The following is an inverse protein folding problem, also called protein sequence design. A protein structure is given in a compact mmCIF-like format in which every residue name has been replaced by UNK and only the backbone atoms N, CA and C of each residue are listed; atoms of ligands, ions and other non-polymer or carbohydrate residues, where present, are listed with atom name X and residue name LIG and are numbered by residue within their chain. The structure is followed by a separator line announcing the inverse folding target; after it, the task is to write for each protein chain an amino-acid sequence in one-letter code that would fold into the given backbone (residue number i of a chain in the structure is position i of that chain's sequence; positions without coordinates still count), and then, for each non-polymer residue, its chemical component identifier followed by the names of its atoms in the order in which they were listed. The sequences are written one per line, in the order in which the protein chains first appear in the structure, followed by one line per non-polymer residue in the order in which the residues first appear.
data_IF_997831977667
#
_entry.id   IF_997831977667
#
_cell.length_a   1.000
_cell.length_b   1.000
_cell.length_c   1.000
_cell.angle_alpha   90.00
_cell.angle_beta   90.00
_cell.angle_gamma   90.00
#
_symmetry.space_group_name_H-M   'P 1'
#
loop_
_entity.id
_entity.type
_entity.pdbx_description
1 polymer ?
#
# COMPACT_ATOMS: atom_id res chain seq x y z
N UNK A 1 -6.82 -9.99 1.55
CA UNK A 1 -7.34 -8.74 1.86
C UNK A 1 -7.02 -8.87 3.29
N UNK A 2 -6.81 -7.74 4.04
CA UNK A 2 -6.72 -7.97 5.98
C UNK A 2 -7.24 -6.96 6.17
N UNK A 3 -8.02 -7.12 7.36
CA UNK A 3 -8.77 -6.06 8.10
C UNK A 3 -8.33 -6.09 9.57
N UNK A 4 -8.31 -5.32 10.46
CA UNK A 4 -8.50 -5.14 11.60
C UNK A 4 -9.61 -4.13 11.97
N UNK A 5 -9.85 -4.63 12.92
CA UNK A 5 -11.40 -3.79 13.69
C UNK A 5 -10.41 -3.56 15.27
N UNK A 6 -11.36 -2.84 16.02
CA UNK A 6 -10.24 -2.65 17.63
C UNK A 6 -10.06 -4.43 18.16
N UNK A 7 -11.39 -5.02 18.09
CA UNK A 7 -11.59 -6.28 18.35
C UNK A 7 -10.81 -7.90 17.58
N UNK A 8 -10.77 -7.69 16.66
CA UNK A 8 -11.22 -8.17 15.70
C UNK A 8 -10.26 -8.12 14.56
N UNK A 9 -9.84 -9.64 13.82
CA UNK A 9 -8.52 -9.41 12.70
C UNK A 9 -9.41 -10.24 11.95
N UNK A 10 -9.64 -9.60 10.44
CA UNK A 10 -10.10 -11.06 9.22
C UNK A 10 -9.04 -11.23 8.11
N UNK A 11 -8.89 -11.95 8.05
CA UNK A 11 -8.34 -12.11 6.29
C UNK A 11 -9.66 -13.08 5.48
N UNK A 12 -9.41 -12.23 4.30
CA UNK A 12 -10.45 -12.29 3.50
C UNK A 12 -9.53 -12.92 1.81
N UNK A 13 -10.59 -14.20 1.72
CA UNK A 13 -9.83 -14.66 0.53
C UNK A 13 -10.41 -13.83 -0.97
N UNK A 14 -9.51 -12.66 -1.49
CA UNK A 14 -9.85 -12.02 -2.29
C UNK A 14 -9.68 -12.79 -3.73
N UNK A 15 -9.13 -13.75 -3.84
CA UNK A 15 -9.81 -14.58 -5.66
C UNK A 15 -10.67 -15.56 -4.75
N UNK A 16 -10.92 -16.42 -4.17
CA UNK A 16 -12.29 -17.15 -4.18
C UNK A 16 -13.27 -15.88 -4.10
N UNK A 17 -13.61 -14.50 -3.69
CA UNK A 17 -14.45 -13.67 -3.43
C UNK A 17 -14.75 -12.49 -4.07
N UNK A 18 -13.33 -13.05 -5.69
CA UNK A 18 -13.40 -11.70 -6.44
C UNK A 18 -14.36 -11.00 -7.29
N UNK A 19 -15.62 -11.16 -7.79
CA UNK A 19 -16.61 -11.13 -7.99
C UNK A 19 -17.52 -10.68 -6.73
N UNK A 20 -17.54 -11.13 -5.43
CA UNK A 20 -18.15 -10.62 -4.38
C UNK A 20 -17.57 -9.12 -3.90
N UNK A 21 -16.43 -8.71 -4.02
CA UNK A 21 -15.75 -7.58 -3.10
C UNK A 21 -16.20 -6.67 -2.68
N UNK A 22 -16.93 -5.93 -4.13
CA UNK A 22 -17.61 -4.88 -4.27
C UNK A 22 -18.52 -4.29 -3.47
N UNK A 23 -19.08 -5.82 -2.67
CA UNK A 23 -19.76 -5.55 -1.10
C UNK A 23 -19.56 -4.82 -0.26
N UNK A 24 -18.03 -4.73 0.03
CA UNK A 24 -17.35 -4.15 0.71
C UNK A 24 -17.72 -2.66 0.74
N UNK A 25 -18.12 -1.90 -0.64
CA UNK A 25 -18.33 -0.68 -1.09
C UNK A 25 -18.79 0.32 0.28
N UNK A 26 -19.89 0.03 0.49
CA UNK A 26 -20.38 0.32 1.58
C UNK A 26 -19.22 0.97 2.91
N UNK A 27 -18.43 -0.13 3.26
CA UNK A 27 -17.54 0.17 4.26
C UNK A 27 -16.47 1.42 3.74
N UNK A 28 -15.95 1.02 2.43
CA UNK A 28 -15.00 2.19 2.06
C UNK A 28 -15.26 3.53 1.51
N UNK A 29 -15.91 3.46 1.05
CA UNK A 29 -17.06 5.10 0.54
C UNK A 29 -17.46 5.79 2.17
N UNK A 30 -17.84 5.27 3.25
CA UNK A 30 -18.62 6.08 4.28
C UNK A 30 -17.69 6.47 5.00
N UNK A 31 -18.19 8.22 5.09
CA UNK A 31 -16.83 9.22 5.57
C UNK A 31 -16.89 9.12 6.66
N UNK A 32 -17.42 8.37 7.77
CA UNK A 32 -17.92 8.23 9.10
C UNK A 32 -16.90 7.34 9.32
N UNK A 33 -17.10 6.25 8.88
CA UNK A 33 -15.61 5.20 8.90
C UNK A 33 -14.28 5.75 8.88
N UNK A 34 -13.30 5.92 9.36
CA UNK A 34 -11.50 5.81 8.86
C UNK A 34 -11.03 4.56 8.58
N UNK A 35 -10.32 4.93 7.33
CA UNK A 35 -10.15 3.43 7.04
C UNK A 35 -8.10 3.88 7.16
N UNK A 36 -7.82 2.66 7.91
CA UNK A 36 -5.87 2.97 8.05
C UNK A 36 -5.32 2.12 7.62
N UNK A 37 -4.35 2.41 6.48
CA UNK A 37 -3.56 1.73 6.05
C UNK A 37 -1.63 2.30 5.92
N UNK A 38 -1.07 1.55 5.47
CA UNK A 38 0.28 1.76 5.43
C UNK A 38 1.19 1.86 4.62
N UNK A 39 1.59 2.67 3.44
CA UNK A 39 2.02 2.99 2.39
C UNK A 39 1.33 2.67 1.52
N UNK A 40 0.03 2.97 1.04
CA UNK A 40 -1.55 2.86 0.52
C UNK A 40 -1.19 2.85 -1.07
N UNK A 41 0.24 3.28 -1.56
CA UNK A 41 0.00 3.89 -2.66
C UNK A 41 0.10 2.76 -4.05
N UNK A 42 0.13 1.23 -3.93
CA UNK A 42 -0.09 0.56 -4.91
C UNK A 42 -1.53 -0.53 -4.36
N UNK A 43 -1.83 -0.36 -2.90
CA UNK A 43 -3.23 -0.65 -2.66
C UNK A 43 -4.46 -0.09 -3.26
N UNK A 44 -4.30 1.52 -3.09
CA UNK A 44 -5.27 2.31 -3.87
C UNK A 44 -5.34 1.94 -5.18
N UNK A 45 -4.67 1.41 -5.89
CA UNK A 45 -4.49 1.40 -7.25
C UNK A 45 -5.49 -0.27 -7.73
N UNK A 46 -4.64 -1.65 -6.47
CA UNK A 46 -5.23 -2.60 -6.82
C UNK A 46 -6.76 -2.73 -6.58
N UNK A 47 -6.95 -2.38 -5.25
CA UNK A 47 -8.45 -2.02 -4.49
C UNK A 47 -9.60 -1.74 -5.90
N UNK A 48 -9.40 -0.78 -6.97
CA UNK A 48 -9.92 -0.02 -7.94
C UNK A 48 -9.57 -1.25 -9.05
N UNK A 49 -8.16 -1.95 -9.72
CA UNK A 49 -8.25 -2.64 -10.59
C UNK A 49 -9.17 -4.18 -10.91
N UNK A 50 -9.28 -4.17 -9.19
CA UNK A 50 -9.21 -5.75 -9.25
C UNK A 50 -10.62 -5.52 -8.33
N UNK A 51 -11.41 -4.97 -7.67
CA UNK A 51 -12.60 -5.15 -7.06
C UNK A 51 -13.59 -3.84 -7.18
N UNK A 52 -12.80 -2.70 -7.89
CA UNK A 52 -13.87 -1.60 -8.14
C UNK A 52 -14.40 -0.76 -6.75
N UNK A 53 -12.76 -1.06 -6.03
CA UNK A 53 -13.45 -0.27 -4.55
C UNK A 53 -12.66 0.84 -4.43
N UNK A 54 -12.85 2.03 -3.63
CA UNK A 54 -12.42 3.49 -3.62
C UNK A 54 -12.54 4.06 -2.61
N UNK A 55 -11.51 4.32 -1.55
CA UNK A 55 -11.10 5.01 -0.39
C UNK A 55 -11.80 6.34 0.33
N UNK A 56 -12.59 6.63 0.88
CA UNK A 56 -13.31 7.86 1.07
C UNK A 56 -12.76 7.60 3.19
N UNK A 57 -12.12 8.94 3.23
CA UNK A 57 -11.90 9.10 4.73
C UNK A 57 -10.88 7.98 4.98
N UNK A 58 -9.48 8.21 4.60
CA UNK A 58 -8.29 7.46 4.45
C UNK A 58 -7.45 7.85 5.42
N UNK A 59 -6.31 7.42 6.34
CA UNK A 59 -5.21 7.94 6.53
C UNK A 59 -4.06 6.76 6.37
N UNK A 60 -3.08 6.80 5.72
CA UNK A 60 -1.96 6.40 5.39
C UNK A 60 -0.82 6.60 6.65
N UNK A 61 -0.53 5.75 7.95
CA UNK A 61 0.53 5.52 8.39
C UNK A 61 2.23 5.90 7.90
N UNK A 62 2.39 5.77 6.81
CA UNK A 62 3.59 5.43 6.08
C UNK A 62 3.96 7.38 5.79
N UNK A 63 3.02 7.73 5.22
CA UNK A 63 2.76 9.21 4.82
C UNK A 63 3.25 10.17 6.24
N UNK A 64 2.33 9.18 7.20
CA UNK A 64 2.33 10.37 8.64
C UNK A 64 3.75 9.77 9.50
N UNK A 65 4.54 8.64 9.19
CA UNK A 65 5.88 8.60 9.34
C UNK A 65 7.18 9.63 8.66
N UNK A 66 6.57 9.66 7.81
CA UNK A 66 7.12 10.85 6.52
C UNK A 66 7.11 12.05 6.70
N UNK A 67 6.37 12.48 7.27
CA UNK A 67 5.97 14.11 7.78
C UNK A 67 6.61 14.07 9.23
N UNK A 68 6.64 12.72 9.77
CA UNK A 68 7.44 13.68 11.20
C UNK A 68 8.79 13.28 10.66
N UNK A 69 9.16 13.21 10.27
CA UNK A 69 10.87 12.59 9.45
C UNK A 69 11.35 11.42 10.21
N UNK A 70 10.25 10.56 10.24
CA UNK A 70 10.89 8.84 10.69
C UNK A 70 11.15 8.24 9.34
N UNK A 71 11.50 6.90 10.03
CA UNK A 71 11.67 5.52 9.07
C UNK A 71 10.40 5.06 8.79
N UNK A 72 9.58 5.07 7.90
CA UNK A 72 8.20 4.82 7.00
C UNK A 72 7.68 3.21 6.82
N UNK A 73 9.11 2.34 7.25
CA UNK A 73 8.37 1.17 6.77
C UNK A 73 7.59 0.15 7.84
N UNK A 74 6.64 -0.30 7.47
CA UNK A 74 5.74 -1.25 8.61
C UNK A 74 6.06 -1.63 9.74
N UNK A 75 7.32 -2.37 9.38
CA UNK A 75 8.04 -3.47 10.35
C UNK A 75 8.89 -2.10 11.10
N UNK A 76 9.08 -1.13 11.12
CA UNK A 76 9.68 0.25 11.81
C UNK A 76 8.48 0.29 12.42
N UNK A 77 7.58 0.66 12.18
CA UNK A 77 6.33 1.40 13.02
C UNK A 77 6.33 0.45 13.95
N UNK A 78 5.54 -0.66 13.81
CA UNK A 78 5.26 -1.85 14.58
C UNK A 78 6.68 -1.80 15.54
N UNK A 79 7.93 -2.54 15.28
CA UNK A 79 8.45 -2.30 16.26
C UNK A 79 8.73 -1.18 17.73
N UNK A 80 8.39 -0.01 16.41
CA UNK A 80 8.92 1.00 17.63
C UNK A 80 7.80 1.57 18.26
N UNK A 81 6.77 1.51 17.81
CA UNK A 81 5.40 1.68 18.82
C UNK A 81 4.80 0.85 19.67
N UNK A 82 5.34 -1.05 19.51
CA UNK A 82 4.61 -2.14 19.69
C UNK A 82 5.50 -2.63 20.35
N UNK A 83 6.49 -2.95 20.09
CA UNK A 83 8.09 -3.81 20.74
C UNK A 83 7.65 -4.69 19.75
N UNK A 84 7.59 -4.85 18.93
CA UNK A 84 7.48 -6.68 18.22
C UNK A 84 7.97 -6.63 16.78
N UNK A 85 8.73 -7.15 16.90
CA UNK A 85 9.44 -7.38 15.31
C UNK A 85 8.44 -8.38 14.50
N UNK A 86 8.40 -7.92 13.28
CA UNK A 86 7.60 -8.78 12.01
C UNK A 86 8.56 -9.69 11.48
N UNK A 87 7.83 -10.32 11.27
CA UNK A 87 8.43 -11.89 10.24
C UNK A 87 8.54 -11.16 8.69
N UNK A 88 9.87 -11.23 7.97
CA UNK A 88 9.92 -11.12 6.71
C UNK A 88 9.53 -11.84 5.61
N UNK A 89 9.85 -13.38 6.18
CA UNK A 89 9.90 -14.43 5.48
C UNK A 89 8.84 -14.15 4.22
N UNK A 90 7.56 -13.85 4.54
CA UNK A 90 6.51 -13.71 3.31
C UNK A 90 6.03 -12.94 3.04
N UNK A 91 6.82 -11.89 3.10
CA UNK A 91 6.98 -10.64 1.81
C UNK A 91 6.80 -10.85 0.31
N UNK A 92 7.38 -11.58 -0.53
CA UNK A 92 7.54 -12.08 -1.73
C UNK A 92 6.84 -13.79 -1.99
N UNK A 93 6.15 -13.91 -0.57
CA UNK A 93 5.69 -15.35 -0.89
C UNK A 93 4.34 -15.49 -1.96
N UNK A 94 4.42 -16.73 -2.35
CA UNK A 94 2.74 -16.95 -3.67
C UNK A 94 1.65 -16.88 -2.78
N UNK A 95 0.83 -15.88 -2.89
CA UNK A 95 -0.57 -15.87 -1.41
C UNK A 95 -1.08 -16.20 -2.74
N UNK A 96 -0.85 -17.04 -3.93
CA UNK A 96 -2.38 -18.02 -4.53
C UNK A 96 -2.59 -19.13 -3.84
N UNK A 97 -1.38 -19.43 -2.97
CA UNK A 97 -1.91 -21.15 -2.90
C UNK A 97 -2.81 -21.25 -1.40
N UNK A 98 -3.34 -22.41 -1.86
CA UNK A 98 -4.46 -23.06 -0.78
C UNK A 98 -4.56 -24.42 -0.60
N UNK A 99 -5.30 -24.78 0.46
CA UNK A 99 -5.65 -23.40 2.18
C UNK A 99 -3.58 -22.72 2.21
N UNK A 100 -4.16 -21.99 2.60
CA UNK A 100 -2.76 -20.82 3.64
C UNK A 100 -2.14 -21.41 4.65
N UNK A 101 -0.95 -21.81 4.80
CA UNK A 101 -0.15 -22.66 5.84
C UNK A 101 -0.58 -21.59 7.20
N UNK A 102 -0.54 -22.03 7.97
CA UNK A 102 -0.71 -20.96 9.39
C UNK A 102 -0.28 -20.33 9.78
N UNK A 103 0.83 -20.11 9.36
CA UNK A 103 2.01 -18.96 9.61
C UNK A 103 1.62 -17.97 8.46
N UNK A 104 1.45 -17.93 7.21
CA UNK A 104 0.92 -17.25 6.29
C UNK A 104 -0.28 -16.34 6.65
N UNK A 105 -1.16 -17.26 7.10
CA UNK A 105 -2.23 -16.21 8.21
C UNK A 105 -2.00 -15.61 9.17
N UNK A 106 -1.20 -15.99 9.88
CA UNK A 106 -0.67 -15.35 11.06
C UNK A 106 0.21 -13.96 10.53
N UNK A 107 0.86 -14.36 9.56
CA UNK A 107 1.66 -13.06 8.87
C UNK A 107 0.78 -12.18 8.29
N UNK A 108 -0.14 -12.10 7.50
CA UNK A 108 -0.96 -11.48 7.34
C UNK A 108 -1.75 -10.80 7.73
N UNK A 109 -1.95 -11.31 9.66
CA UNK A 109 -3.09 -10.90 10.33
C UNK A 109 -2.19 -9.68 10.92
N UNK A 110 -0.69 -10.07 10.96
CA UNK A 110 -0.06 -8.92 11.51
C UNK A 110 0.23 -7.68 10.90
N UNK A 111 -0.07 -7.50 9.62
CA UNK A 111 -0.03 -6.45 8.75
C UNK A 111 -0.61 -5.23 9.42
N UNK A 112 -2.07 -5.80 9.79
CA UNK A 112 -3.24 -4.80 10.13
C UNK A 112 -3.62 -4.71 11.72
N UNK A 113 -3.11 -5.94 12.35
CA UNK A 113 -3.22 -5.67 13.53
C UNK A 113 -2.79 -4.79 14.34
N UNK A 114 -2.05 -4.49 14.33
CA UNK A 114 -1.25 -3.34 15.21
C UNK A 114 -1.79 -2.07 14.73
N UNK A 115 -2.26 -1.80 13.70
CA UNK A 115 -2.30 -0.63 12.82
C UNK A 115 -3.18 0.43 13.39
N UNK A 116 -4.09 0.06 14.21
CA UNK A 116 -4.84 0.59 14.95
C UNK A 116 -4.92 1.68 15.90
N UNK A 117 -3.26 1.07 16.88
CA UNK A 117 -2.55 1.39 18.08
C UNK A 117 -1.74 2.60 17.36
N UNK A 118 -0.97 2.09 15.69
CA UNK A 118 -0.19 2.78 15.33
C UNK A 118 -0.56 4.60 15.45
N UNK A 119 -1.39 4.04 14.50
CA UNK A 119 -2.44 5.36 14.02
C UNK A 119 -2.68 6.02 15.51
N UNK A 120 -3.38 5.58 16.68
CA UNK A 120 -3.71 6.76 17.83
C UNK A 120 -2.49 7.50 17.97
N UNK A 121 -1.23 6.25 18.13
CA UNK A 121 0.04 7.14 18.14
C UNK A 121 0.75 8.02 17.54
N UNK A 122 0.74 8.23 16.31
CA UNK A 122 1.16 9.18 15.49
C UNK A 122 -0.07 10.26 15.24
N UNK A 123 -1.53 9.75 15.52
CA UNK A 123 -2.12 11.34 15.80
C UNK A 123 -1.33 11.96 16.63
N UNK A 124 -1.15 11.57 18.09
CA UNK A 124 -0.66 11.85 18.88
C UNK A 124 0.41 12.89 18.96
N UNK A 125 1.55 11.49 17.87
CA UNK A 125 2.73 12.60 17.67
C UNK A 125 2.55 13.96 16.82
N UNK A 126 1.67 13.79 15.76
CA UNK A 126 1.68 14.91 14.71
C UNK A 126 0.69 16.13 15.67
N UNK A 127 -0.44 15.54 16.10
CA UNK A 127 -0.65 16.93 17.77
C UNK A 127 0.16 17.51 18.10
N UNK A 128 1.20 16.86 18.90
CA UNK A 128 2.19 17.66 19.55
C UNK A 128 3.71 18.64 19.00
N UNK A 129 3.43 17.89 17.71
CA UNK A 129 4.61 18.40 17.10
C UNK A 129 4.62 19.91 16.61
N UNK A 130 3.19 20.38 16.52
CA UNK A 130 2.97 21.84 16.28
C UNK A 130 3.22 22.76 17.54
N UNK A 131 3.22 21.94 19.04
CA UNK A 131 3.42 22.91 20.16
C UNK A 131 5.08 23.74 19.71
N UNK A 132 5.83 23.27 19.21
CA UNK A 132 7.44 23.45 19.19
C UNK A 132 7.84 24.23 17.85
N UNK A 133 7.02 24.68 16.65
CA UNK A 133 7.53 25.15 15.94
C UNK A 133 6.78 26.07 14.96
N UNK A 134 6.57 27.45 15.02
CA UNK A 134 5.88 28.89 14.82
C UNK A 134 5.62 28.58 13.36
N UNK A 135 4.96 27.63 12.19
CA UNK A 135 5.45 28.30 11.35
C UNK A 135 4.71 26.71 10.26
N UNK A 136 4.39 25.82 10.74
CA UNK A 136 3.60 24.45 9.62
C UNK A 136 2.38 24.24 10.60
N UNK A 137 1.73 24.25 9.75
CA UNK A 137 0.18 24.36 9.69
C UNK A 137 -0.45 22.90 10.68
N UNK A 138 -1.44 22.87 11.03
CA UNK A 138 -1.82 21.55 11.25
C UNK A 138 -1.28 20.07 10.82
N UNK A 139 -0.14 19.03 11.43
CA UNK A 139 0.37 18.10 10.51
C UNK A 139 -0.80 17.24 10.74
N UNK A 140 -1.62 17.16 11.57
CA UNK A 140 -2.76 16.22 11.67
C UNK A 140 -3.02 16.38 10.59
N UNK A 141 -3.75 17.60 10.14
CA UNK A 141 -4.42 18.03 9.07
C UNK A 141 -4.52 17.86 7.52
N UNK A 142 -2.75 18.17 7.83
CA UNK A 142 -1.77 17.66 6.76
C UNK A 142 -1.66 16.22 5.82
N UNK A 143 -1.60 15.39 6.81
CA UNK A 143 -1.90 13.77 6.57
C UNK A 143 -2.28 13.36 6.12
N UNK A 144 -3.60 14.11 6.36
CA UNK A 144 -5.09 13.38 5.94
C UNK A 144 -5.52 14.15 4.54
N UNK A 145 -4.67 15.08 4.44
CA UNK A 145 -5.11 16.09 2.89
C UNK A 145 -4.10 15.26 1.81
N UNK A 146 -3.06 15.03 2.31
CA UNK A 146 -2.24 13.83 1.81
C UNK A 146 -2.83 12.60 1.56
N UNK A 147 -3.56 12.22 2.76
CA UNK A 147 -3.86 10.56 2.28
C UNK A 147 -4.80 10.47 1.47
N UNK A 148 -5.79 12.01 1.55
CA UNK A 148 -6.87 12.25 0.46
C UNK A 148 -6.50 12.14 -0.94
N UNK A 149 -4.95 12.92 -1.31
CA UNK A 149 -4.39 13.27 -2.41
C UNK A 149 -4.20 11.62 -3.09
N UNK A 150 -3.82 11.15 -1.94
CA UNK A 150 -2.81 9.34 -2.42
C UNK A 150 -4.77 9.03 -2.94
N UNK A 151 -5.26 8.82 -2.62
CA UNK A 151 -7.12 7.57 -2.58
C UNK A 151 -7.34 8.63 -4.32
N UNK A 152 -7.19 10.04 -4.48
CA UNK A 152 -7.35 10.15 -5.96
C UNK A 152 -6.73 9.70 -7.07
N UNK A 153 -5.44 9.20 -6.51
CA UNK A 153 -4.63 8.10 -7.58
C UNK A 153 -5.92 7.46 -7.95
N UNK A 154 -5.63 6.84 -9.85
CA UNK A 154 -6.25 6.01 -10.41
C UNK A 154 -5.34 5.07 -10.78
N UNK A 155 -5.82 4.05 -11.03
CA UNK A 155 -5.33 2.82 -11.42
C UNK A 155 -5.11 2.99 -13.04
N UNK A 156 -4.28 2.68 -13.82
CA UNK A 156 -3.89 3.19 -15.15
C UNK A 156 -3.43 1.50 -15.62
N UNK A 157 -3.87 1.16 -16.85
CA UNK A 157 -3.09 -0.50 -16.99
C UNK A 157 -1.83 -0.26 -17.77
N UNK A 158 -0.93 -1.05 -17.48
CA UNK A 158 0.67 -0.38 -18.15
C UNK A 158 0.28 -0.51 -19.54
N UNK A 159 1.09 0.18 -20.15
CA UNK A 159 1.09 0.82 -21.71
C UNK A 159 2.55 0.36 -22.28
N UNK A 160 2.31 -0.97 -23.37
CA UNK A 160 3.34 -0.76 -23.98
C UNK A 160 2.89 -0.87 -25.34
N UNK A 161 4.35 0.08 -25.50
CA UNK A 161 5.13 0.83 -26.75
C UNK A 161 5.71 -0.07 -27.50
N UNK A 162 5.58 -0.73 -28.66
CA UNK A 162 6.08 -1.41 -29.60
C UNK A 162 7.92 -0.89 -29.78
N UNK A 163 7.65 0.25 -29.66
CA UNK A 163 9.02 1.54 -30.28
C UNK A 163 9.96 1.47 -29.16
N UNK A 164 9.47 1.41 -27.85
CA UNK A 164 9.89 2.85 -26.76
C UNK A 164 9.98 1.52 -25.41
N UNK A 165 9.33 0.15 -25.12
CA UNK A 165 9.03 -0.35 -24.19
C UNK A 165 9.96 -1.37 -24.39
N UNK A 166 10.65 -2.24 -25.00
CA UNK A 166 11.94 -2.88 -24.70
C UNK A 166 13.00 -1.81 -24.78
N UNK A 167 13.12 -0.80 -25.07
CA UNK A 167 14.59 0.41 -24.99
C UNK A 167 14.47 0.77 -23.70
N UNK A 168 13.15 0.88 -22.58
CA UNK A 168 13.23 1.18 -21.66
C UNK A 168 13.57 -0.09 -20.63
N UNK A 169 13.19 -1.29 -21.00
CA UNK A 169 13.48 -2.26 -20.59
C UNK A 169 14.87 -2.90 -20.70
N UNK A 170 15.37 -2.77 -21.80
CA UNK A 170 17.16 -3.60 -22.13
C UNK A 170 17.93 -2.97 -21.53
N UNK A 171 17.65 -1.34 -22.12
CA UNK A 171 18.54 -0.02 -21.27
C UNK A 171 19.80 0.04 -21.85
N UNK A 172 20.45 0.07 -20.99
CA UNK A 172 22.56 0.14 -21.77
C UNK A 172 22.58 -1.20 -22.35
N UNK A 173 22.21 -2.47 -22.12
CA UNK A 173 21.98 -3.70 -22.58
C UNK A 173 21.84 -3.55 -24.30
N UNK A 174 21.05 -2.58 -24.70
CA UNK A 174 21.10 -3.07 -26.17
C UNK A 174 22.63 -2.63 -27.02
N UNK A 175 23.60 -1.75 -26.44
CA UNK A 175 24.81 -1.26 -26.36
C UNK A 175 25.60 -2.63 -27.27
N UNK A 176 26.53 -2.26 -28.54
CA UNK A 176 26.72 -3.20 -29.38
C UNK A 176 25.72 -3.57 -30.34
N UNK A 177 24.73 -3.75 -30.03
CA UNK A 177 24.20 -4.68 -31.26
C UNK A 177 23.64 -3.89 -32.48
N UNK A 178 24.28 -5.08 -33.43
CA UNK A 178 23.72 -4.10 -34.96
C UNK A 178 22.28 -3.97 -35.22
N UNK A 179 21.68 -3.47 -35.87
CA UNK A 179 20.74 -3.36 -36.62
C UNK A 179 20.13 -4.65 -36.60
N UNK A 180 20.18 -5.64 -37.11
CA UNK A 180 19.54 -7.02 -36.61
C UNK A 180 19.42 -7.06 -35.79
N UNK A 181 20.45 -7.29 -34.73
CA UNK A 181 20.37 -7.53 -33.67
C UNK A 181 18.91 -6.70 -32.74
N UNK A 182 19.20 -5.57 -32.87
CA UNK A 182 18.25 -4.46 -32.18
C UNK A 182 16.79 -4.90 -32.69
N UNK A 183 16.62 -5.35 -33.83
CA UNK A 183 15.20 -5.44 -34.65
C UNK A 183 15.03 -7.03 -33.92
N UNK A 184 15.68 -7.88 -33.75
CA UNK A 184 15.46 -9.33 -32.83
C UNK A 184 14.78 -8.74 -31.37
N UNK A 185 15.74 -8.35 -30.68
CA UNK A 185 15.52 -7.82 -29.83
C UNK A 185 14.17 -7.03 -29.59
N UNK A 186 13.67 -6.36 -30.24
CA UNK A 186 12.63 -5.26 -30.29
C UNK A 186 11.71 -6.13 -30.54
N UNK A 187 11.30 -7.29 -31.64
CA UNK A 187 10.46 -8.42 -31.69
C UNK A 187 10.35 -9.31 -31.17
N UNK A 188 11.41 -9.80 -30.43
CA UNK A 188 11.61 -11.19 -28.88
C UNK A 188 10.30 -10.16 -27.80
N UNK A 189 11.02 -9.06 -27.15
CA UNK A 189 10.57 -8.07 -26.48
C UNK A 189 8.86 -7.74 -26.43
N UNK A 190 8.61 -7.16 -27.80
CA UNK A 190 6.59 -7.68 -28.20
C UNK A 190 5.60 -8.71 -27.91
#
# INVERSE_FOLDING_TARGET
MQISSRFTDYVIDCIQLRNEMHRLAPLFLNNKILKVLHGAREDVRWLQKDFGLYLVNFFDTGIALQTLHMPHSLAFAVDHFCQVKLDKKYQTADWRVRPLPAEMVHYARCDTHYLLYIYDRLQSLLMNSESRGGGVGNLLLHVYQESQRLALEQYVKPVHDDMQSYKVFLGRSLAGLNGLQEKVAREVYN
#
